data_IF_591523202798
#
_entry.id   IF_591523202798
#
_cell.length_a   1.000
_cell.length_b   1.000
_cell.length_c   1.000
_cell.angle_alpha   90.00
_cell.angle_beta   90.00
_cell.angle_gamma   90.00
#
_symmetry.space_group_name_H-M   'P 1'
#
loop_
_entity.id
_entity.type
_entity.pdbx_description
1 polymer ?
#
# COMPACT_ATOMS: atom_id res chain seq x y z
N UNK A 1 17.33 7.97 2.61
CA UNK A 1 18.51 8.44 0.86
C UNK A 1 18.79 9.91 1.41
N UNK A 2 19.16 10.40 1.99
CA UNK A 2 19.16 11.83 3.23
C UNK A 2 19.15 12.90 2.10
N UNK A 3 18.01 12.84 1.10
CA UNK A 3 17.99 13.83 -0.07
C UNK A 3 16.26 14.12 0.16
N UNK A 4 15.97 15.70 -0.68
CA UNK A 4 15.01 16.39 -0.85
C UNK A 4 13.87 15.43 -1.53
N UNK A 5 12.84 15.79 -1.16
CA UNK A 5 11.56 15.02 -2.18
C UNK A 5 11.87 15.96 -2.92
N UNK A 6 11.22 15.71 -4.44
CA UNK A 6 11.02 15.82 -5.52
C UNK A 6 12.32 16.17 -6.17
N UNK A 7 13.69 16.12 -5.45
CA UNK A 7 15.24 15.70 -5.69
C UNK A 7 15.40 14.09 -6.80
N UNK A 8 16.44 14.18 -6.09
CA UNK A 8 16.57 12.09 -6.21
C UNK A 8 15.16 11.21 -6.25
N UNK A 9 14.01 11.50 -5.42
CA UNK A 9 12.81 10.77 -5.33
C UNK A 9 11.89 11.88 -4.69
N UNK A 10 10.74 11.32 -5.37
CA UNK A 10 9.76 12.02 -6.42
C UNK A 10 8.53 11.51 -5.89
N UNK A 11 7.25 12.04 -6.31
CA UNK A 11 5.81 11.02 -6.80
C UNK A 11 5.35 11.92 -7.81
N UNK A 12 4.15 11.08 -7.91
CA UNK A 12 3.06 11.95 -9.32
C UNK A 12 1.47 10.95 -8.63
N UNK A 13 0.53 11.86 -8.26
CA UNK A 13 -0.40 11.33 -7.77
C UNK A 13 -1.49 12.02 -8.48
N UNK A 14 -2.98 11.95 -8.49
CA UNK A 14 -4.18 12.90 -9.33
C UNK A 14 -3.65 13.64 -8.57
N UNK A 15 -3.51 14.92 -9.67
CA UNK A 15 -3.78 16.63 -9.58
C UNK A 15 -2.21 16.77 -8.56
N UNK A 16 -1.07 16.16 -8.31
CA UNK A 16 -0.05 16.65 -7.68
C UNK A 16 1.18 15.96 -8.66
N UNK A 17 2.40 16.40 -8.28
CA UNK A 17 3.16 15.91 -9.32
C UNK A 17 4.58 16.84 -8.33
N UNK A 18 5.48 16.02 -7.72
CA UNK A 18 6.70 16.26 -6.91
C UNK A 18 8.21 15.59 -7.57
N UNK A 19 7.95 15.87 -8.83
CA UNK A 19 9.09 15.61 -9.41
C UNK A 19 10.24 16.37 -10.19
N UNK A 20 11.45 16.08 -10.41
CA UNK A 20 12.24 17.32 -11.59
C UNK A 20 13.32 16.50 -12.34
N UNK A 21 13.61 16.63 -13.08
CA UNK A 21 14.88 16.08 -13.84
C UNK A 21 15.82 15.33 -13.40
N UNK A 22 16.24 15.54 -11.92
CA UNK A 22 16.95 14.61 -11.32
C UNK A 22 16.63 13.58 -10.20
N UNK A 23 14.90 13.42 -10.92
CA UNK A 23 14.00 12.25 -10.14
C UNK A 23 14.76 10.90 -10.67
N UNK A 24 14.93 9.87 -9.76
CA UNK A 24 15.55 8.69 -10.50
C UNK A 24 14.61 7.84 -9.75
N UNK A 25 14.17 7.97 -8.79
CA UNK A 25 12.83 6.92 -8.13
C UNK A 25 11.27 7.55 -8.03
N UNK A 26 10.78 7.05 -8.41
CA UNK A 26 9.56 7.76 -9.10
C UNK A 26 7.92 6.69 -8.42
N UNK A 27 7.87 7.37 -7.41
CA UNK A 27 6.80 6.61 -6.61
C UNK A 27 5.48 6.96 -7.56
N UNK A 28 4.39 6.27 -8.03
CA UNK A 28 3.39 6.52 -8.65
C UNK A 28 1.95 5.82 -8.40
N UNK A 29 0.92 6.01 -8.35
CA UNK A 29 -0.78 5.48 -8.17
C UNK A 29 -0.72 4.22 -9.15
N UNK A 30 -1.25 3.47 -9.79
CA UNK A 30 -1.50 2.73 -10.08
C UNK A 30 -1.90 4.14 -11.90
N UNK A 31 -2.77 4.33 -11.57
CA UNK A 31 -3.73 4.86 -12.61
C UNK A 31 -2.96 6.12 -13.45
N UNK A 32 -1.60 6.43 -12.64
CA UNK A 32 -0.73 7.78 -13.50
C UNK A 32 0.00 6.93 -14.01
N UNK A 33 1.01 5.74 -13.50
CA UNK A 33 1.65 4.66 -14.03
C UNK A 33 0.83 3.81 -15.78
N UNK A 34 -0.65 3.80 -15.50
CA UNK A 34 -1.40 3.24 -16.64
C UNK A 34 -1.45 4.41 -17.86
N UNK A 35 -1.34 6.26 -17.37
CA UNK A 35 -1.54 7.48 -18.01
C UNK A 35 -0.35 7.22 -19.00
N UNK A 36 1.42 7.00 -18.09
CA UNK A 36 2.57 6.93 -18.84
C UNK A 36 2.48 5.56 -19.84
N UNK A 37 1.56 4.29 -19.67
CA UNK A 37 1.72 3.40 -20.55
C UNK A 37 1.08 3.84 -22.02
N UNK A 38 0.00 4.95 -21.85
CA UNK A 38 -1.06 5.32 -23.09
C UNK A 38 0.14 6.43 -23.70
N UNK A 39 0.66 7.27 -23.20
CA UNK A 39 1.58 8.27 -23.73
C UNK A 39 2.98 7.64 -24.31
N UNK A 40 3.39 6.47 -23.87
CA UNK A 40 4.63 5.98 -24.24
C UNK A 40 4.74 4.35 -23.85
N UNK A 41 4.15 3.57 -25.15
CA UNK A 41 3.72 2.49 -25.16
C UNK A 41 5.28 1.77 -24.81
N UNK A 42 6.26 1.77 -24.52
CA UNK A 42 7.54 1.49 -24.61
C UNK A 42 7.80 1.30 -23.61
N UNK A 43 7.55 2.55 -22.33
CA UNK A 43 7.98 3.03 -21.07
C UNK A 43 9.92 3.42 -20.90
N UNK A 44 9.97 3.90 -22.00
CA UNK A 44 11.81 4.53 -22.23
C UNK A 44 12.14 4.77 -21.09
N UNK A 45 11.29 6.24 -20.62
CA UNK A 45 11.71 6.93 -18.97
C UNK A 45 11.95 5.62 -18.45
N UNK A 46 11.96 4.69 -18.10
CA UNK A 46 11.88 3.48 -17.29
C UNK A 46 12.71 2.45 -17.40
N UNK A 47 13.80 1.95 -16.78
CA UNK A 47 14.82 0.77 -16.80
C UNK A 47 13.85 -0.48 -16.08
N UNK A 48 13.63 0.40 -15.00
CA UNK A 48 12.71 -0.93 -14.12
C UNK A 48 11.14 -0.34 -13.33
N UNK A 49 10.32 -1.05 -13.64
CA UNK A 49 9.25 -0.69 -13.25
C UNK A 49 8.82 -1.73 -11.91
N UNK A 50 8.29 -1.18 -10.62
CA UNK A 50 8.05 -1.73 -9.27
C UNK A 50 6.63 -2.12 -9.53
N UNK A 51 5.53 -2.75 -9.26
CA UNK A 51 4.10 -3.84 -9.10
C UNK A 51 4.55 -3.81 -8.14
N UNK A 52 3.45 -2.45 -6.87
CA UNK A 52 3.43 -3.00 -5.37
C UNK A 52 2.28 -3.37 -5.00
N UNK A 53 2.09 -4.61 -3.87
CA UNK A 53 0.85 -4.37 -3.10
C UNK A 53 -0.45 -4.91 -3.97
N UNK A 54 0.18 -5.85 -5.65
CA UNK A 54 -0.06 -6.67 -6.25
C UNK A 54 -1.39 -7.65 -5.61
N UNK A 55 -1.31 -8.23 -3.99
CA UNK A 55 -2.23 -8.70 -3.64
C UNK A 55 -3.66 -7.82 -3.63
N UNK A 56 -3.50 -6.48 -3.41
CA UNK A 56 -5.14 -5.50 -3.66
C UNK A 56 -5.61 -6.13 -4.63
N UNK A 57 -4.68 -7.06 -5.66
CA UNK A 57 -6.05 -6.86 -6.60
C UNK A 57 -7.22 -6.17 -7.48
N UNK A 58 -6.23 -4.37 -7.44
CA UNK A 58 -7.29 -3.56 -8.32
C UNK A 58 -7.50 -4.06 -9.88
N UNK A 59 -8.46 -3.59 -10.69
CA UNK A 59 -8.51 -2.94 -11.90
C UNK A 59 -7.28 -2.90 -12.61
N UNK A 60 -7.15 -1.04 -11.80
CA UNK A 60 -5.86 -0.82 -12.70
C UNK A 60 -4.53 -1.23 -12.67
N UNK A 61 -4.43 -2.52 -11.62
CA UNK A 61 -3.17 -2.94 -11.14
C UNK A 61 -3.17 -4.49 -12.20
N UNK A 62 -3.74 -4.89 -12.50
CA UNK A 62 -4.50 -6.26 -13.58
C UNK A 62 -4.53 -5.81 -15.15
N UNK A 63 -4.75 -4.71 -15.15
CA UNK A 63 -4.30 -4.22 -16.59
C UNK A 63 -2.73 -3.97 -17.29
N UNK A 64 -2.57 -3.36 -15.57
CA UNK A 64 -0.80 -2.82 -15.88
C UNK A 64 0.05 -4.64 -15.67
N UNK A 65 -0.39 -5.48 -15.18
CA UNK A 65 0.41 -6.60 -15.45
C UNK A 65 -0.21 -7.00 -17.08
N UNK A 66 -1.05 -7.17 -17.48
CA UNK A 66 -1.15 -7.49 -18.96
C UNK A 66 -0.12 -6.61 -20.07
N UNK A 67 -0.12 -5.07 -20.08
CA UNK A 67 1.11 -4.21 -20.38
C UNK A 67 2.08 -4.33 -20.55
N UNK A 68 2.69 -4.64 -19.12
CA UNK A 68 4.14 -4.84 -18.65
C UNK A 68 4.86 -6.31 -19.25
N UNK A 69 3.63 -7.25 -19.27
CA UNK A 69 4.04 -8.62 -19.77
C UNK A 69 3.86 -8.47 -21.67
N UNK A 70 3.24 -7.07 -22.36
CA UNK A 70 3.56 -6.78 -23.89
C UNK A 70 4.95 -6.45 -23.86
N UNK A 71 5.13 -5.12 -22.78
CA UNK A 71 6.62 -4.16 -23.11
C UNK A 71 7.72 -5.02 -22.74
N UNK A 72 7.80 -6.16 -22.00
CA UNK A 72 8.47 -7.12 -22.02
C UNK A 72 8.67 -7.95 -22.95
N UNK A 73 8.13 -8.73 -24.00
CA UNK A 73 8.38 -8.80 -24.97
C UNK A 73 8.93 -8.19 -26.44
N UNK A 74 8.71 -6.41 -25.79
CA UNK A 74 9.44 -6.10 -26.81
C UNK A 74 11.06 -5.33 -26.73
N UNK A 75 11.20 -4.78 -24.94
CA UNK A 75 11.67 -4.39 -24.30
C UNK A 75 12.61 -5.45 -23.72
N UNK A 76 13.79 -5.97 -24.15
CA UNK A 76 14.61 -7.03 -23.09
C UNK A 76 15.22 -6.18 -21.94
N UNK A 77 15.38 -5.19 -21.83
CA UNK A 77 16.19 -4.15 -20.97
C UNK A 77 15.83 -4.04 -20.03
N UNK A 78 14.34 -3.96 -19.85
CA UNK A 78 13.44 -3.32 -18.87
C UNK A 78 13.36 -4.73 -18.02
N UNK A 79 13.17 -4.02 -16.50
CA UNK A 79 12.89 -5.14 -15.89
C UNK A 79 11.35 -4.98 -14.49
N UNK A 80 11.12 -5.79 -14.80
CA UNK A 80 9.75 -5.55 -13.55
C UNK A 80 10.07 -6.47 -12.52
N UNK A 81 9.24 -6.17 -11.63
CA UNK A 81 9.32 -6.97 -10.06
C UNK A 81 7.90 -6.56 -9.60
N UNK A 82 7.84 -7.72 -9.06
CA UNK A 82 6.12 -7.40 -8.47
C UNK A 82 5.95 -7.72 -7.04
N UNK A 83 5.84 -6.89 -6.37
CA UNK A 83 5.82 -6.91 -4.37
C UNK A 83 4.27 -7.72 -4.14
N UNK A 84 3.87 -8.14 -3.13
CA UNK A 84 2.57 -9.03 -2.56
C UNK A 84 2.80 -9.45 -1.43
N UNK A 85 2.14 -8.94 -0.45
CA UNK A 85 2.22 -9.04 1.10
C UNK A 85 1.70 -11.18 1.56
N UNK A 86 1.01 -11.67 0.56
CA UNK A 86 0.31 -12.49 0.34
C UNK A 86 0.88 -13.81 -0.46
N UNK A 87 0.66 -15.44 0.64
CA UNK A 87 1.20 -16.57 -0.13
C UNK A 87 0.94 -16.59 -1.64
N UNK A 88 -0.20 -16.17 -2.35
CA UNK A 88 -0.94 -16.34 -3.48
C UNK A 88 -0.04 -15.92 -4.88
N UNK A 89 1.47 -16.23 -4.48
CA UNK A 89 2.31 -15.82 -5.63
C UNK A 89 1.99 -16.46 -7.02
N UNK A 90 1.58 -17.66 -6.47
CA UNK A 90 1.61 -18.95 -8.06
C UNK A 90 0.91 -18.17 -8.89
N UNK A 91 -0.30 -17.58 -8.77
CA UNK A 91 -0.78 -16.70 -10.07
C UNK A 91 0.25 -15.94 -10.81
N UNK A 92 0.67 -15.35 -9.96
CA UNK A 92 1.70 -14.63 -10.74
C UNK A 92 2.99 -15.02 -11.54
N UNK A 93 3.73 -16.01 -10.76
CA UNK A 93 4.90 -16.64 -11.16
C UNK A 93 4.32 -17.34 -12.68
N UNK A 94 3.46 -18.02 -12.94
CA UNK A 94 2.83 -18.60 -13.88
C UNK A 94 2.27 -17.83 -14.88
N UNK A 95 1.82 -16.69 -14.87
CA UNK A 95 1.42 -15.25 -15.37
C UNK A 95 2.36 -14.60 -15.77
N UNK A 96 3.81 -14.22 -15.22
CA UNK A 96 5.01 -14.10 -15.83
C UNK A 96 6.17 -14.36 -16.25
N UNK A 97 5.68 -16.23 -16.33
CA UNK A 97 6.66 -16.71 -16.15
C UNK A 97 7.99 -17.04 -15.73
N UNK A 98 8.25 -16.27 -14.12
CA UNK A 98 9.08 -15.59 -13.78
C UNK A 98 9.68 -16.27 -12.31
N UNK A 99 10.87 -16.12 -11.89
CA UNK A 99 10.97 -16.66 -10.63
C UNK A 99 10.36 -16.49 -9.54
N UNK A 100 9.99 -16.89 -8.80
CA UNK A 100 9.23 -16.48 -7.40
C UNK A 100 10.70 -15.97 -6.23
N UNK A 101 10.71 -15.14 -5.31
CA UNK A 101 11.20 -14.90 -3.69
C UNK A 101 10.64 -14.04 -3.16
N UNK A 102 10.39 -15.43 -1.63
CA UNK A 102 10.08 -15.24 -0.51
C UNK A 102 10.73 -15.09 0.30
N UNK A 103 10.45 -13.21 1.21
CA UNK A 103 11.06 -13.01 2.25
C UNK A 103 10.54 -13.55 3.33
N UNK A 104 11.17 -14.54 4.18
CA UNK A 104 10.46 -14.77 5.21
C UNK A 104 9.93 -13.55 6.54
N UNK A 105 9.04 -13.62 7.23
CA UNK A 105 7.92 -12.59 7.73
C UNK A 105 8.46 -13.51 9.00
N UNK A 106 8.69 -12.27 10.27
CA UNK A 106 8.28 -12.38 11.46
C UNK A 106 7.01 -12.11 12.17
N UNK A 107 6.47 -12.80 12.47
CA UNK A 107 5.03 -12.62 13.22
C UNK A 107 5.32 -12.82 15.07
N UNK A 108 5.13 -11.78 15.70
CA UNK A 108 4.93 -12.19 16.93
C UNK A 108 3.56 -12.94 17.57
N UNK A 109 3.26 -13.81 18.28
CA UNK A 109 2.41 -14.42 19.43
C UNK A 109 1.14 -12.50 19.33
N UNK A 110 -0.27 -12.80 19.10
CA UNK A 110 -0.60 -12.22 19.11
C UNK A 110 -2.19 -12.45 19.91
N UNK A 111 -2.57 -12.35 21.45
CA UNK A 111 -3.48 -12.60 21.67
C UNK A 111 -4.66 -11.99 21.58
N UNK A 112 -5.96 -12.41 21.07
CA UNK A 112 -6.89 -12.41 20.66
C UNK A 112 -8.44 -12.42 20.90
N UNK A 113 -8.92 -10.95 21.54
CA UNK A 113 -10.23 -11.15 22.38
C UNK A 113 -11.14 -10.91 21.41
N UNK A 114 -12.33 -11.83 21.35
CA UNK A 114 -13.73 -10.96 21.41
C UNK A 114 -15.02 -10.89 22.14
N UNK A 115 -15.46 -9.60 21.93
CA UNK A 115 -16.93 -9.27 22.80
C UNK A 115 -17.53 -10.45 22.85
N UNK A 116 -18.36 -10.64 24.33
CA UNK A 116 -19.25 -11.92 24.16
C UNK A 116 -20.52 -11.30 23.45
N UNK A 117 -20.80 -10.01 22.79
CA UNK A 117 -21.99 -10.01 22.19
C UNK A 117 -21.70 -8.78 21.27
N UNK A 118 -22.40 -9.01 20.30
CA UNK A 118 -22.25 -8.03 19.03
C UNK A 118 -22.63 -6.26 19.95
N UNK A 119 -21.67 -5.86 19.84
CA UNK A 119 -22.15 -4.07 20.32
C UNK A 119 -22.86 -3.29 19.18
N UNK A 120 -23.78 -2.37 19.46
CA UNK A 120 -24.75 -1.77 18.50
C UNK A 120 -23.20 -0.23 18.68
N UNK A 121 -23.37 0.15 17.66
CA UNK A 121 -22.29 1.39 17.45
C UNK A 121 -20.69 0.95 17.49
N UNK A 122 -20.28 -0.03 16.77
CA UNK A 122 -18.75 -0.45 16.67
C UNK A 122 -17.75 0.76 16.99
N UNK A 123 -17.78 1.98 16.09
CA UNK A 123 -16.79 2.87 16.77
C UNK A 123 -16.76 3.45 17.55
N UNK A 124 -17.82 3.92 18.55
CA UNK A 124 -17.93 4.18 20.30
C UNK A 124 -17.49 2.91 20.94
N UNK A 125 -17.72 1.84 20.67
CA UNK A 125 -17.27 0.65 21.31
C UNK A 125 -15.77 0.56 21.09
N UNK A 126 -15.05 0.61 19.56
CA UNK A 126 -13.59 0.68 19.60
C UNK A 126 -12.84 2.01 20.34
N UNK A 127 -13.71 3.47 20.41
CA UNK A 127 -12.79 4.27 21.05
C UNK A 127 -12.94 3.69 22.44
N UNK A 128 -13.93 3.25 23.49
CA UNK A 128 -13.99 2.92 24.84
C UNK A 128 -13.12 1.76 25.04
N UNK A 129 -12.69 1.11 23.84
CA UNK A 129 -11.93 -0.58 24.46
C UNK A 129 -10.49 0.27 23.95
N UNK A 130 -9.86 1.37 23.35
CA UNK A 130 -8.81 1.80 23.12
C UNK A 130 -8.65 3.03 24.58
N UNK A 131 -9.46 3.18 24.89
CA UNK A 131 -9.43 4.02 25.92
C UNK A 131 -8.78 2.88 27.20
N UNK A 132 -9.40 1.94 27.41
CA UNK A 132 -9.80 1.03 28.29
C UNK A 132 -7.93 0.32 28.09
N UNK A 133 -7.52 -0.06 26.97
CA UNK A 133 -6.64 -1.20 26.60
C UNK A 133 -5.46 0.29 27.19
N UNK A 134 -5.46 1.55 27.01
CA UNK A 134 -4.11 2.81 27.14
C UNK A 134 -4.28 2.75 28.50
N UNK A 135 -4.82 2.60 29.40
CA UNK A 135 -5.01 2.60 30.86
C UNK A 135 -4.93 1.29 31.74
N UNK A 136 -5.19 0.32 31.23
CA UNK A 136 -5.05 -0.99 32.00
C UNK A 136 -3.83 -2.10 31.11
N UNK A 137 -3.36 -1.49 29.73
CA UNK A 137 -2.32 -2.44 29.15
C UNK A 137 -0.77 -1.60 29.34
N UNK A 138 0.44 -2.33 29.19
CA UNK A 138 1.40 -1.93 28.96
C UNK A 138 1.85 -0.56 27.80
N UNK A 139 3.00 -0.13 28.13
CA UNK A 139 2.54 1.01 26.98
C UNK A 139 3.25 0.31 25.59
N UNK A 140 2.64 0.73 24.62
CA UNK A 140 2.21 0.48 23.10
C UNK A 140 1.80 1.29 22.72
N UNK A 141 1.62 1.96 20.81
CA UNK A 141 0.65 2.37 20.34
C UNK A 141 -0.20 1.40 20.30
N UNK A 142 -1.92 2.22 19.71
CA UNK A 142 -2.74 1.29 19.47
C UNK A 142 -3.48 1.56 18.21
N UNK A 143 -3.69 1.03 17.35
CA UNK A 143 -4.36 0.99 15.73
C UNK A 143 -5.81 0.62 16.39
N UNK A 144 -6.57 1.36 15.77
CA UNK A 144 -7.86 1.30 15.35
C UNK A 144 -8.13 1.44 14.24
N UNK A 145 -8.81 0.64 13.53
CA UNK A 145 -9.38 -0.02 12.51
C UNK A 145 -11.11 0.87 12.16
N UNK A 146 -11.32 2.02 11.55
CA UNK A 146 -12.37 2.46 11.25
C UNK A 146 -12.64 2.60 9.46
N UNK A 147 -14.44 2.53 9.23
CA UNK A 147 -14.61 2.91 7.68
C UNK A 147 -14.68 3.59 6.74
N UNK A 148 -14.46 4.81 7.82
CA UNK A 148 -14.77 6.29 6.89
C UNK A 148 -13.66 8.11 7.57
N UNK A 149 -13.53 8.12 6.83
CA UNK A 149 -12.70 9.68 7.29
C UNK A 149 -13.78 10.23 8.30
N UNK A 150 -14.83 10.75 8.03
CA UNK A 150 -15.97 11.42 9.24
C UNK A 150 -15.99 10.58 10.73
N UNK A 151 -16.30 8.96 10.62
CA UNK A 151 -15.87 7.89 11.84
C UNK A 151 -14.45 8.42 12.33
N UNK A 152 -13.17 8.35 11.97
CA UNK A 152 -11.91 8.64 12.11
C UNK A 152 -12.11 10.01 13.30
N UNK A 153 -12.25 11.07 12.41
CA UNK A 153 -12.70 12.35 13.07
C UNK A 153 -13.54 12.28 14.23
N UNK A 154 -14.53 11.98 14.03
CA UNK A 154 -15.32 11.82 15.52
C UNK A 154 -14.60 11.01 16.48
N UNK A 155 -14.02 9.69 16.33
CA UNK A 155 -13.02 8.87 17.19
C UNK A 155 -12.35 9.78 17.55
N UNK A 156 -11.21 10.40 17.12
CA UNK A 156 -10.40 11.35 17.53
C UNK A 156 -10.50 11.94 18.73
N UNK A 157 -11.39 12.81 18.03
CA UNK A 157 -12.38 14.16 18.83
C UNK A 157 -12.60 13.09 20.28
N UNK A 158 -13.64 12.27 20.41
CA UNK A 158 -13.75 11.50 21.38
C UNK A 158 -12.33 10.93 22.44
N UNK A 159 -11.88 10.46 21.53
CA UNK A 159 -10.08 10.39 22.30
C UNK A 159 -9.30 11.61 22.52
N UNK A 160 -9.31 12.55 22.05
CA UNK A 160 -8.69 13.52 22.51
C UNK A 160 -9.23 14.13 23.59
N UNK A 161 -10.67 14.37 24.20
CA UNK A 161 -10.97 14.44 25.19
C UNK A 161 -10.50 14.07 26.61
N UNK A 162 -9.49 14.67 27.68
CA UNK A 162 -9.19 14.12 28.97
C UNK A 162 -9.90 13.09 29.49
N UNK A 163 -9.51 12.23 29.82
CA UNK A 163 -10.05 10.98 30.10
C UNK A 163 -10.27 11.55 32.13
N UNK A 164 -11.27 11.29 32.55
CA UNK A 164 -11.92 12.04 33.96
C UNK A 164 -11.53 10.71 34.86
#
# INVERSE_FOLDING_TARGET
MDTDLGELVGYTIRFEDVTSRNTRIHYVTDGILLRHCLEDKELDRYSVVILDEAHERSLQTDILFGLMRDIMSKRKDIKVLVTSATLDTEKFTKFFECPKFHIPGRCFPVDVDYAIKAKRGYMKAAVEKAKDVHVNEPLGHILVFLTGQDEIEEACSLLGKKLD
#
